data_IF_750225576394
#
_entry.id   IF_750225576394
#
_cell.length_a   1.000
_cell.length_b   1.000
_cell.length_c   1.000
_cell.angle_alpha   90.00
_cell.angle_beta   90.00
_cell.angle_gamma   90.00
#
_symmetry.space_group_name_H-M   'P 1'
#
loop_
_entity.id
_entity.type
_entity.pdbx_description
1 polymer ?
#
# COMPACT_ATOMS: atom_id res chain seq x y z
N UNK A 1 6.50 20.88 -5.14
CA UNK A 1 6.72 20.72 -4.30
C UNK A 1 7.41 21.00 -3.24
N UNK A 2 8.62 20.19 -2.85
CA UNK A 2 9.59 19.94 -2.19
C UNK A 2 9.96 21.79 -1.87
N UNK A 3 10.27 22.14 -3.25
CA UNK A 3 11.25 23.45 -2.88
C UNK A 3 10.20 24.74 -2.37
N UNK A 4 8.65 24.26 -2.68
CA UNK A 4 7.82 24.85 -2.10
C UNK A 4 7.50 25.01 -0.82
N UNK A 5 7.42 24.10 -0.20
CA UNK A 5 6.82 23.69 1.25
C UNK A 5 8.10 23.97 1.89
N UNK A 6 9.81 23.23 1.63
CA UNK A 6 11.08 23.62 2.23
C UNK A 6 11.13 22.59 2.59
N UNK A 7 10.44 21.17 2.71
CA UNK A 7 10.50 19.58 3.17
C UNK A 7 11.51 19.28 2.65
N UNK A 8 11.96 18.13 3.18
CA UNK A 8 12.63 17.04 2.19
C UNK A 8 11.88 16.50 1.57
N UNK A 9 11.98 16.01 0.05
CA UNK A 9 10.66 15.30 -0.83
C UNK A 9 11.17 13.69 -0.20
N UNK A 10 10.19 12.96 -0.40
CA UNK A 10 9.53 11.54 -0.03
C UNK A 10 8.74 10.51 -0.89
N UNK A 11 8.99 10.06 -1.37
CA UNK A 11 8.50 8.68 -1.93
C UNK A 11 8.23 7.47 -1.19
N UNK A 12 6.87 7.54 -0.99
CA UNK A 12 5.80 6.05 -0.16
C UNK A 12 5.84 4.83 -0.90
N UNK A 13 5.97 3.85 -0.37
CA UNK A 13 5.86 2.27 -1.05
C UNK A 13 4.92 1.55 -0.03
N UNK A 14 4.24 1.17 -0.66
CA UNK A 14 2.92 0.88 0.96
C UNK A 14 2.46 -0.17 0.33
N UNK A 15 2.96 -1.77 1.01
CA UNK A 15 2.62 -2.85 0.85
C UNK A 15 1.01 -3.54 0.93
N UNK A 16 0.53 -4.49 0.65
CA UNK A 16 -0.36 -4.91 0.88
C UNK A 16 -0.30 -6.07 1.42
N UNK A 17 -1.19 -6.51 2.32
CA UNK A 17 -1.44 -7.50 2.90
C UNK A 17 -2.95 -7.52 4.14
N UNK A 18 -4.04 -7.19 3.08
CA UNK A 18 -5.45 -7.37 3.91
C UNK A 18 -5.50 -6.59 4.88
N UNK A 19 -6.10 -6.76 5.96
CA UNK A 19 -6.26 -6.22 7.07
C UNK A 19 -5.27 -5.59 7.97
N UNK A 20 -4.03 -5.99 7.94
CA UNK A 20 -2.78 -5.57 8.46
C UNK A 20 -2.55 -4.29 7.65
N UNK A 21 -2.85 -3.77 6.74
CA UNK A 21 -3.19 -2.16 5.84
C UNK A 21 -3.68 -1.41 7.34
N UNK A 22 -3.91 -1.60 8.27
CA UNK A 22 -4.57 -1.20 9.24
C UNK A 22 -3.01 -0.73 10.16
N UNK A 23 -1.84 -1.34 9.95
CA UNK A 23 -0.53 -0.78 10.35
C UNK A 23 0.18 0.11 9.47
N UNK A 24 -0.17 0.47 8.56
CA UNK A 24 0.15 0.91 7.46
C UNK A 24 -0.15 2.40 7.59
N UNK A 25 -1.80 2.28 7.73
CA UNK A 25 -2.78 3.41 8.50
C UNK A 25 -2.05 4.43 9.57
N UNK A 26 -1.23 3.23 10.72
CA UNK A 26 -0.60 3.66 11.84
C UNK A 26 0.44 4.67 11.24
N UNK A 27 1.48 3.71 10.86
CA UNK A 27 2.49 4.15 10.45
C UNK A 27 2.50 6.04 9.69
N UNK A 28 1.29 6.05 8.76
CA UNK A 28 1.14 7.10 7.64
C UNK A 28 0.50 8.44 8.54
N UNK A 29 -0.40 7.76 9.80
CA UNK A 29 -0.62 8.75 10.75
C UNK A 29 0.18 9.35 11.48
N UNK A 30 1.40 8.55 11.99
CA UNK A 30 2.31 9.34 12.33
C UNK A 30 3.16 10.34 11.64
N UNK A 31 3.49 9.78 10.02
CA UNK A 31 4.49 10.63 9.51
C UNK A 31 3.41 11.86 9.26
N UNK A 32 2.09 11.83 9.14
CA UNK A 32 1.80 13.10 8.42
C UNK A 32 1.54 14.07 10.24
N UNK A 33 1.18 13.17 11.38
CA UNK A 33 1.56 14.25 12.13
C UNK A 33 2.86 14.95 12.41
N UNK A 34 3.91 14.32 11.77
CA UNK A 34 5.22 15.03 12.05
C UNK A 34 5.19 16.08 10.83
N UNK A 35 4.34 15.94 9.96
CA UNK A 35 4.54 16.75 8.84
C UNK A 35 5.78 16.98 7.78
N UNK A 36 6.51 16.50 8.74
CA UNK A 36 7.99 16.84 8.21
C UNK A 36 8.70 16.45 6.44
N UNK A 37 8.14 16.13 5.86
CA UNK A 37 8.21 16.00 4.44
C UNK A 37 6.83 16.33 3.22
N UNK A 38 7.50 16.43 2.17
CA UNK A 38 7.25 16.29 0.65
C UNK A 38 6.81 15.20 0.10
N UNK A 39 5.65 14.49 0.30
CA UNK A 39 5.37 13.45 -0.39
C UNK A 39 5.22 13.54 -2.40
N UNK A 40 5.93 13.25 -2.88
CA UNK A 40 5.71 13.20 -4.44
C UNK A 40 5.05 12.49 -4.87
N UNK A 41 4.97 11.18 -4.77
CA UNK A 41 4.63 10.06 -5.33
C UNK A 41 4.53 8.75 -4.09
N UNK A 42 3.51 8.07 -4.39
CA UNK A 42 3.43 7.05 -3.20
C UNK A 42 2.48 5.48 -4.42
N UNK A 43 3.39 4.63 -4.16
CA UNK A 43 2.95 3.42 -4.77
C UNK A 43 1.97 2.78 -3.39
N UNK A 44 1.42 1.57 -4.20
CA UNK A 44 0.53 0.76 -3.58
C UNK A 44 -0.26 -0.05 -3.87
N UNK A 45 -0.59 -1.19 -3.07
CA UNK A 45 -1.12 -2.20 -3.77
C UNK A 45 -1.86 -3.04 -2.85
N UNK A 46 -3.00 -3.71 -3.03
CA UNK A 46 -4.12 -3.64 -2.33
C UNK A 46 -4.67 -2.77 -1.60
N UNK A 47 -4.73 -3.18 0.35
CA UNK A 47 -4.90 -2.12 1.69
C UNK A 47 -3.67 -1.27 1.23
N UNK A 48 -2.39 -1.59 0.53
CA UNK A 48 -1.32 -0.03 0.77
C UNK A 48 -2.10 0.82 -0.47
N UNK A 49 -2.89 0.68 -1.61
CA UNK A 49 -3.35 1.50 -3.41
C UNK A 49 -4.52 2.12 -2.09
N UNK A 50 -5.42 1.48 -1.56
CA UNK A 50 -6.49 2.20 -0.44
C UNK A 50 -5.85 3.34 0.23
N UNK A 51 -4.58 2.83 1.28
CA UNK A 51 -4.30 3.99 2.41
C UNK A 51 -3.27 4.88 0.83
N UNK A 52 -3.06 4.97 -0.23
CA UNK A 52 -2.41 5.84 -1.14
C UNK A 52 -3.43 6.75 -1.38
N UNK A 53 -4.74 6.39 -2.28
CA UNK A 53 -5.61 7.25 -2.49
C UNK A 53 -6.40 7.70 -1.56
N UNK A 54 -6.81 7.80 -0.48
CA UNK A 54 -7.23 8.54 0.98
C UNK A 54 -6.04 8.99 1.59
N UNK A 55 -4.89 8.68 1.68
CA UNK A 55 -3.55 10.15 1.89
C UNK A 55 -3.72 11.44 1.06
N UNK A 56 -3.57 10.74 -0.67
CA UNK A 56 -4.03 11.79 -1.52
C UNK A 56 -4.81 12.62 -1.50
N UNK A 57 -5.95 11.97 -1.71
CA UNK A 57 -7.49 12.58 -1.49
C UNK A 57 -7.43 13.62 -0.45
N UNK A 58 -6.71 13.64 0.88
CA UNK A 58 -6.95 14.73 1.98
C UNK A 58 -6.03 15.84 1.61
N UNK A 59 -4.57 15.47 0.50
CA UNK A 59 -3.99 16.40 -0.22
C UNK A 59 -4.64 17.55 -1.35
N UNK A 60 -5.59 16.72 -2.07
CA UNK A 60 -6.25 17.20 -3.07
C UNK A 60 -7.18 18.06 -2.51
N UNK A 61 -8.26 17.69 -1.68
CA UNK A 61 -8.66 18.44 -0.83
C UNK A 61 -8.62 20.19 -0.26
N UNK A 62 -6.96 19.79 0.25
CA UNK A 62 -6.65 21.03 0.84
C UNK A 62 -5.78 21.91 0.14
N UNK A 63 -5.39 21.51 -1.54
CA UNK A 63 -5.21 22.16 -2.38
C UNK A 63 -6.16 23.13 -2.90
N UNK A 64 -7.22 22.60 -3.23
CA UNK A 64 -8.33 23.12 -3.12
C UNK A 64 -8.70 24.69 -2.80
N UNK A 65 -8.39 24.54 -1.49
CA UNK A 65 -8.71 24.97 -0.25
C UNK A 65 -7.43 26.59 -0.01
N UNK A 66 -6.42 26.02 -0.06
CA UNK A 66 -5.09 26.95 0.27
C UNK A 66 -4.28 26.89 -0.54
N UNK A 67 -3.97 28.58 -1.02
CA UNK A 67 -2.95 28.92 -2.04
C UNK A 67 -1.99 28.99 -1.28
N UNK A 68 -1.77 29.33 -0.48
CA UNK A 68 0.07 29.30 0.22
C UNK A 68 0.55 27.36 0.18
N UNK A 69 1.41 27.02 -0.16
CA UNK A 69 2.02 25.33 -0.47
C UNK A 69 2.55 25.35 1.89
N UNK A 70 2.59 25.64 2.06
CA UNK A 70 2.46 25.42 3.77
C UNK A 70 1.34 25.13 4.44
N UNK A 71 0.57 26.13 4.06
CA UNK A 71 -0.57 26.04 4.61
C UNK A 71 -1.69 24.82 4.12
N UNK A 72 -1.41 24.47 2.83
CA UNK A 72 -2.44 23.74 2.02
C UNK A 72 -1.15 22.22 2.40
N UNK A 73 -0.04 22.20 2.79
CA UNK A 73 0.32 20.59 3.42
C UNK A 73 -0.11 20.95 4.59
N UNK A 74 0.12 21.71 5.38
CA UNK A 74 -0.86 21.12 6.76
C UNK A 74 -1.80 21.08 6.94
N UNK A 75 -2.99 21.50 6.33
CA UNK A 75 -3.88 21.06 5.92
C UNK A 75 -4.42 19.84 5.21
N UNK A 76 -3.50 19.48 4.28
CA UNK A 76 -3.36 18.37 3.44
C UNK A 76 -3.17 17.08 4.52
N UNK A 77 -1.55 16.99 5.33
CA UNK A 77 -1.61 16.53 6.47
C UNK A 77 -2.76 15.76 7.31
N UNK A 78 -3.13 17.21 7.84
CA UNK A 78 -4.49 16.74 8.59
C UNK A 78 -5.98 16.11 8.03
N UNK A 79 -6.54 16.83 6.99
CA UNK A 79 -7.45 16.02 6.17
C UNK A 79 -6.91 14.49 5.77
N UNK A 80 -5.39 14.02 5.58
CA UNK A 80 -5.03 12.82 5.11
C UNK A 80 -5.64 11.65 6.34
N UNK A 81 -5.12 12.49 7.06
CA UNK A 81 -4.93 11.85 8.70
C UNK A 81 -6.83 11.21 8.52
N UNK A 82 -7.78 12.24 8.80
CA UNK A 82 -8.92 12.21 8.91
C UNK A 82 -9.49 11.27 7.67
N UNK A 83 -9.32 11.17 6.68
CA UNK A 83 -9.51 10.43 5.48
C UNK A 83 -8.97 8.62 5.88
N UNK A 84 -7.71 8.65 5.94
CA UNK A 84 -7.67 7.59 6.55
C UNK A 84 -8.02 6.72 7.80
N UNK A 85 -8.24 7.61 8.70
CA UNK A 85 -9.32 7.05 10.07
C UNK A 85 -10.74 6.46 9.48
N UNK A 86 -11.37 7.83 8.91
CA UNK A 86 -12.73 7.36 8.16
C UNK A 86 -12.72 5.91 7.61
N UNK A 87 -11.76 5.67 6.46
CA UNK A 87 -11.32 4.76 5.68
C UNK A 87 -11.37 3.49 6.87
N UNK A 88 -10.70 3.17 7.27
CA UNK A 88 -10.09 1.94 8.40
C UNK A 88 -11.40 1.63 9.22
N UNK A 89 -11.47 3.24 10.21
CA UNK A 89 -12.79 2.81 11.35
C UNK A 89 -14.34 2.08 9.87
N UNK A 90 -14.39 2.29 9.12
CA UNK A 90 -15.53 2.11 7.88
C UNK A 90 -15.09 0.39 7.97
N UNK A 91 -14.16 0.07 7.29
CA UNK A 91 -13.45 -1.36 7.58
C UNK A 91 -13.81 -1.95 8.63
N UNK A 92 -13.29 -1.44 9.70
CA UNK A 92 -13.47 -2.26 11.01
C UNK A 92 -14.81 -2.49 11.56
N UNK A 93 -15.99 -1.43 11.35
CA UNK A 93 -17.05 -1.46 11.38
C UNK A 93 -18.01 -2.88 10.67
N UNK A 94 -17.89 -2.68 9.46
CA UNK A 94 -18.02 -3.56 8.58
C UNK A 94 -17.27 -5.02 8.88
N UNK A 95 -15.84 -5.21 9.16
CA UNK A 95 -15.96 -6.59 10.01
C UNK A 95 -16.46 -7.03 11.26
N UNK A 96 -16.41 -6.13 11.87
CA UNK A 96 -17.15 -6.60 12.99
C UNK A 96 -18.49 -6.89 12.97
N UNK A 97 -19.20 -6.24 12.25
CA UNK A 97 -20.62 -7.04 11.49
C UNK A 97 -20.80 -8.26 10.92
N UNK A 98 -19.61 -8.52 10.16
CA UNK A 98 -19.44 -10.17 9.07
C UNK A 98 -18.58 -10.82 10.27
N UNK A 99 -17.89 -10.42 11.24
CA UNK A 99 -16.86 -11.22 12.50
C UNK A 99 -18.35 -11.93 13.37
N UNK A 100 -19.26 -11.00 13.92
CA UNK A 100 -20.32 -10.80 14.51
C UNK A 100 -21.61 -12.07 14.37
N UNK A 101 -21.56 -11.97 12.70
CA UNK A 101 -22.23 -13.30 12.32
C UNK A 101 -21.35 -14.78 12.62
N UNK A 102 -22.48 -15.86 13.27
CA UNK A 102 -21.48 -17.01 13.75
C UNK A 102 -21.73 -18.22 12.87
N UNK A 103 -21.12 -17.64 11.42
CA UNK A 103 -20.83 -19.04 10.66
C UNK A 103 -19.24 -19.16 10.19
N UNK A 104 -18.73 -18.70 11.36
CA UNK A 104 -17.02 -18.88 10.75
C UNK A 104 -16.91 -20.11 11.97
N UNK A 105 -17.57 -20.55 12.60
CA UNK A 105 -17.41 -22.16 13.26
C UNK A 105 -18.19 -23.21 12.82
N UNK A 106 -18.65 -22.62 11.42
CA UNK A 106 -19.44 -23.65 10.76
C UNK A 106 -18.32 -24.87 9.60
N UNK A 107 -17.42 -26.06 9.44
CA UNK A 107 -16.29 -26.80 9.40
C UNK A 107 -16.87 -26.93 7.75
N UNK A 108 -17.97 -26.94 7.86
CA UNK A 108 -19.30 -27.54 6.21
C UNK A 108 -18.91 -25.90 5.36
N UNK A 109 -19.02 -24.85 5.80
CA UNK A 109 -18.98 -23.51 4.66
C UNK A 109 -18.03 -23.46 5.02
N UNK A 110 -16.88 -23.46 5.43
CA UNK A 110 -15.08 -23.41 5.28
C UNK A 110 -15.00 -24.69 3.79
N UNK A 111 -15.72 -25.52 4.01
CA UNK A 111 -15.49 -26.87 3.10
C UNK A 111 -15.99 -26.71 1.73
N UNK A 112 -17.42 -25.90 1.45
CA UNK A 112 -17.68 -25.67 0.34
C UNK A 112 -17.14 -24.31 -0.22
N UNK A 113 -16.88 -23.26 0.37
CA UNK A 113 -16.07 -22.02 0.08
C UNK A 113 -14.76 -22.40 -0.77
N UNK A 114 -14.08 -23.29 -0.62
CA UNK A 114 -13.26 -23.91 -1.33
C UNK A 114 -13.39 -24.24 -2.90
N UNK A 115 -14.70 -25.22 -2.87
CA UNK A 115 -15.79 -25.65 -4.28
C UNK A 115 -16.34 -24.24 -5.04
N UNK A 116 -16.66 -23.43 -3.92
CA UNK A 116 -17.12 -22.16 -4.95
C UNK A 116 -16.04 -21.01 -4.96
N UNK A 117 -16.81 -20.66 -6.51
CA UNK A 117 -15.89 -19.41 -7.46
C UNK A 117 -17.00 -18.36 -6.49
N UNK A 118 -16.21 -16.71 -6.52
CA UNK A 118 -16.99 -15.45 -6.14
C UNK A 118 -18.02 -15.27 -7.39
N UNK A 119 -17.58 -16.18 -8.50
CA UNK A 119 -18.90 -15.75 -9.58
C UNK A 119 -20.39 -16.83 -9.12
N UNK A 120 -20.25 -17.67 -8.19
CA UNK A 120 -21.00 -18.41 -7.84
C UNK A 120 -21.60 -18.18 -6.63
N UNK A 121 -20.76 -17.42 -5.63
CA UNK A 121 -20.87 -16.97 -4.61
C UNK A 121 -22.10 -15.95 -4.30
N UNK A 122 -21.63 -14.71 -5.46
CA UNK A 122 -21.79 -13.00 -5.19
C UNK A 122 -22.25 -13.21 -6.60
N UNK A 123 -23.72 -13.31 -6.91
CA UNK A 123 -24.01 -13.18 -8.01
C UNK A 123 -24.48 -11.63 -8.62
N UNK A 124 -25.01 -10.96 -7.20
CA UNK A 124 -25.52 -9.51 -7.29
C UNK A 124 -24.36 -8.35 -7.10
N UNK A 125 -22.93 -8.93 -7.44
CA UNK A 125 -21.69 -8.45 -6.98
C UNK A 125 -21.87 -7.11 -6.28
N UNK A 126 -22.27 -7.09 -5.02
CA UNK A 126 -22.11 -6.29 -3.72
C UNK A 126 -20.89 -6.19 -3.87
N UNK A 127 -20.03 -5.38 -3.51
CA UNK A 127 -19.04 -4.82 -2.50
C UNK A 127 -19.20 -3.30 -1.87
N UNK A 128 -19.25 -3.66 -0.68
CA UNK A 128 -19.45 -2.65 0.51
C UNK A 128 -17.83 -1.98 0.53
N UNK A 129 -16.91 -2.70 0.62
CA UNK A 129 -15.56 -1.95 0.47
C UNK A 129 -15.30 -0.97 -0.62
N UNK A 130 -16.12 -1.31 -2.08
CA UNK A 130 -16.02 -0.72 -2.96
C UNK A 130 -17.07 0.97 -2.46
N UNK A 131 -18.25 0.56 -1.90
CA UNK A 131 -19.40 1.72 -1.83
C UNK A 131 -18.91 2.67 -0.67
N UNK A 132 -17.51 2.01 0.15
CA UNK A 132 -16.91 2.77 1.32
C UNK A 132 -16.02 3.83 0.57
N UNK A 133 -15.21 3.14 -0.67
CA UNK A 133 -14.01 4.02 -0.81
C UNK A 133 -14.54 5.13 -1.66
N UNK A 134 -16.00 4.72 -2.80
CA UNK A 134 -16.70 5.91 -3.56
C UNK A 134 -16.84 6.93 -2.54
N UNK A 135 -17.72 6.64 -1.13
CA UNK A 135 -18.03 7.66 -0.77
C UNK A 135 -16.93 8.68 -0.02
N UNK A 136 -15.39 8.19 0.22
CA UNK A 136 -14.09 8.73 0.99
C UNK A 136 -13.72 9.17 0.36
N UNK A 137 -13.75 8.78 -1.20
CA UNK A 137 -12.38 9.38 -1.99
C UNK A 137 -13.31 10.18 -3.61
N UNK A 138 -12.58 11.15 -3.75
CA UNK A 138 -13.05 12.01 -4.82
C UNK A 138 -11.86 11.43 -5.95
N UNK A 139 -12.06 11.00 -6.88
CA UNK A 139 -11.31 10.15 -7.87
C UNK A 139 -11.18 11.45 -9.00
N UNK A 140 -11.93 11.99 -9.40
CA UNK A 140 -12.31 13.36 -9.92
C UNK A 140 -11.50 14.44 -9.79
N UNK A 141 -11.69 14.76 -8.64
CA UNK A 141 -10.62 15.89 -7.67
C UNK A 141 -8.84 15.33 -8.13
N UNK A 142 -8.53 14.18 -7.43
CA UNK A 142 -7.38 13.01 -7.61
C UNK A 142 -6.60 13.51 -8.76
N UNK A 143 -7.57 13.44 -10.10
CA UNK A 143 -7.52 13.36 -11.41
C UNK A 143 -7.04 14.87 -12.14
N UNK A 144 -7.74 15.86 -11.39
CA UNK A 144 -7.74 16.94 -11.86
C UNK A 144 -6.44 18.16 -11.06
N UNK A 145 -6.08 17.35 -10.20
CA UNK A 145 -5.11 17.78 -9.25
C UNK A 145 -3.57 17.75 -9.41
N UNK A 146 -3.67 17.69 -10.96
CA UNK A 146 -1.94 16.95 -11.23
C UNK A 146 -1.37 18.19 -11.38
N UNK A 147 -1.30 19.42 -11.11
CA UNK A 147 -0.59 20.95 -11.05
C UNK A 147 -0.68 21.21 -9.53
N UNK A 148 -1.40 20.65 -8.57
CA UNK A 148 -1.58 20.85 -7.02
C UNK A 148 -0.09 20.26 -6.53
N UNK A 149 0.32 20.49 -5.00
CA UNK A 149 0.70 19.78 -4.08
C UNK A 149 0.44 18.67 -3.88
N UNK A 150 -0.03 17.86 -4.38
CA UNK A 150 -0.89 16.31 -4.45
C UNK A 150 0.08 15.73 -4.67
N UNK A 151 0.42 14.49 -3.78
CA UNK A 151 0.98 13.42 -4.51
C UNK A 151 0.72 12.03 -5.61
N UNK A 152 1.66 12.05 -6.32
CA UNK A 152 1.45 11.30 -7.24
C UNK A 152 0.89 9.88 -6.71
N UNK A 153 -0.55 8.75 -7.14
CA UNK A 153 -1.04 7.73 -6.98
C UNK A 153 -0.92 6.76 -7.68
N UNK A 154 0.09 5.62 -7.59
CA UNK A 154 0.05 4.39 -8.33
C UNK A 154 -0.31 3.37 -7.78
N UNK A 155 -1.26 2.60 -8.44
CA UNK A 155 -1.88 1.76 -7.88
C UNK A 155 -1.98 0.01 -8.83
N UNK A 156 -0.93 -0.73 -8.28
CA UNK A 156 -0.92 -2.11 -9.03
C UNK A 156 -1.72 -3.21 -9.16
N UNK A 157 -2.43 -2.98 -10.33
CA UNK A 157 -3.08 -4.73 -10.33
C UNK A 157 -2.90 -5.57 -11.35
N UNK A 158 -2.76 -6.81 -11.13
CA UNK A 158 -2.46 -7.94 -12.28
C UNK A 158 -2.83 -7.92 -13.09
N UNK A 159 -3.14 -7.87 -14.76
CA UNK A 159 -3.88 -8.53 -15.63
C UNK A 159 -3.98 -9.50 -16.09
N UNK A 160 -5.27 -10.58 -15.59
CA UNK A 160 -5.79 -12.19 -15.51
C UNK A 160 -5.28 -12.43 -16.79
N UNK A 161 -5.04 -11.97 -18.28
CA UNK A 161 -4.54 -12.61 -19.34
C UNK A 161 -3.16 -12.59 -19.56
N UNK A 162 -2.44 -11.79 -19.21
CA UNK A 162 -1.04 -11.61 -19.66
C UNK A 162 -0.49 -11.86 -18.14
N UNK A 163 -0.89 -11.69 -17.11
CA UNK A 163 -0.15 -11.97 -15.41
C UNK A 163 0.89 -10.96 -15.25
N UNK A 164 0.71 -9.39 -16.19
CA UNK A 164 1.57 -8.41 -16.30
C UNK A 164 0.98 -7.39 -15.15
N UNK A 165 1.96 -6.92 -14.55
CA UNK A 165 1.71 -5.91 -13.59
C UNK A 165 1.24 -4.41 -14.23
N UNK A 166 -0.04 -3.72 -14.32
CA UNK A 166 -0.49 -2.81 -14.74
C UNK A 166 -0.68 -1.50 -13.96
N UNK A 167 0.00 0.07 -14.20
CA UNK A 167 -0.44 0.53 -13.16
C UNK A 167 -1.41 1.64 -13.41
N UNK A 168 -2.29 1.93 -12.78
CA UNK A 168 -3.29 3.10 -12.68
C UNK A 168 -2.93 4.17 -11.96
N UNK A 169 -3.15 5.11 -12.68
CA UNK A 169 -2.47 6.59 -11.74
C UNK A 169 -2.97 7.26 -13.12
N UNK A 170 -3.30 8.99 -12.14
CA UNK A 170 -3.89 10.00 -12.86
C UNK A 170 -5.38 9.91 -13.11
N UNK A 171 -5.72 10.18 -14.34
CA UNK A 171 -6.74 10.16 -15.09
C UNK A 171 -7.33 8.69 -15.09
N UNK A 172 -6.88 7.95 -15.02
CA UNK A 172 -6.91 5.94 -14.80
C UNK A 172 -7.05 5.38 -13.57
N UNK A 173 -6.83 6.54 -12.45
CA UNK A 173 -7.48 6.25 -11.37
C UNK A 173 -8.61 6.14 -11.04
N UNK A 174 -9.47 5.39 -10.36
CA UNK A 174 -10.70 5.14 -10.19
C UNK A 174 -10.74 4.59 -9.06
N UNK A 175 -12.21 4.24 -8.51
CA UNK A 175 -12.44 3.03 -7.48
C UNK A 175 -12.32 1.70 -8.02
N UNK A 176 -12.87 1.71 -9.05
CA UNK A 176 -12.63 0.55 -9.70
C UNK A 176 -11.00 -0.08 -9.77
N UNK A 177 -9.83 0.46 -10.23
CA UNK A 177 -8.70 0.63 -10.18
C UNK A 177 -8.46 -0.02 -8.98
N UNK A 178 -8.59 0.88 -8.02
CA UNK A 178 -7.96 0.31 -6.12
C UNK A 178 -8.78 -1.28 -5.95
N UNK A 179 -10.09 -1.26 -6.47
CA UNK A 179 -10.96 -2.42 -6.46
C UNK A 179 -10.11 -3.76 -7.04
N UNK A 180 -9.54 -3.35 -8.59
CA UNK A 180 -8.82 -4.28 -9.34
C UNK A 180 -7.59 -4.59 -8.53
N UNK A 181 -6.84 -3.34 -7.91
CA UNK A 181 -5.38 -3.84 -6.71
C UNK A 181 -5.84 -4.63 -5.65
N UNK A 182 -7.12 -4.62 -5.16
CA UNK A 182 -7.43 -5.36 -4.07
C UNK A 182 -8.45 -6.84 -3.86
N UNK A 183 -8.03 -6.83 -5.48
CA UNK A 183 -9.26 -7.91 -6.09
C UNK A 183 -8.48 -9.82 -5.82
N UNK A 184 -8.67 -9.94 -4.86
CA UNK A 184 -7.72 -11.79 -4.34
C UNK A 184 -8.73 -12.81 -4.94
N UNK A 185 -8.40 -13.47 -5.81
CA UNK A 185 -8.55 -14.31 -7.23
C UNK A 185 -9.88 -14.97 -6.03
N UNK A 186 -9.91 -15.69 -5.48
CA UNK A 186 -10.69 -16.79 -4.63
C UNK A 186 -11.90 -15.85 -3.56
N UNK A 187 -11.72 -14.88 -3.47
CA UNK A 187 -12.55 -13.66 -2.62
C UNK A 187 -13.41 -12.90 -3.32
N UNK A 188 -12.51 -12.20 -4.46
CA UNK A 188 -13.61 -11.58 -5.37
C UNK A 188 -13.43 -12.09 -7.04
N UNK A 189 -14.88 -11.29 -7.37
CA UNK A 189 -14.81 -11.74 -8.92
C UNK A 189 -13.23 -10.43 -9.98
N UNK A 190 -13.35 -10.95 -10.55
CA UNK A 190 -11.82 -10.00 -11.35
C UNK A 190 -12.44 -8.59 -11.88
N UNK A 191 -11.69 -7.59 -11.83
CA UNK A 191 -12.87 -6.54 -12.26
C UNK A 191 -12.40 -6.29 -13.62
N UNK A 192 -13.56 -5.81 -14.31
CA UNK A 192 -13.12 -5.59 -15.59
C UNK A 192 -12.84 -3.85 -15.71
N UNK A 193 -11.98 -3.72 -16.56
CA UNK A 193 -11.79 -2.26 -16.72
C UNK A 193 -11.04 -2.04 -18.34
N UNK A 194 -11.63 -1.42 -18.96
CA UNK A 194 -12.10 -1.48 -20.37
C UNK A 194 -12.62 -2.79 -20.65
N UNK A 195 -11.69 -3.18 -21.68
CA UNK A 195 -11.69 -4.86 -22.17
C UNK A 195 -11.17 -6.13 -21.35
N UNK A 196 -10.22 -5.42 -20.29
CA UNK A 196 -9.56 -6.36 -19.57
C UNK A 196 -9.98 -6.10 -18.21
N UNK A 197 -9.66 -7.64 -17.37
CA UNK A 197 -9.88 -8.00 -16.25
C UNK A 197 -8.55 -8.35 -15.77
N UNK A 198 -8.52 -7.42 -14.22
CA UNK A 198 -7.80 -7.47 -13.09
C UNK A 198 -7.62 -8.48 -12.09
N UNK A 199 -6.53 -8.54 -11.36
CA UNK A 199 -6.89 -9.36 -10.14
C UNK A 199 -5.94 -8.62 -9.23
N UNK A 200 -5.48 -8.93 -7.69
CA UNK A 200 -4.92 -7.84 -7.01
C UNK A 200 -3.57 -7.94 -7.54
N UNK A 201 -2.66 -6.51 -7.01
CA UNK A 201 -1.50 -6.42 -7.88
C UNK A 201 -0.16 -7.39 -7.10
N UNK A 202 -0.79 -7.61 -5.72
CA UNK A 202 -0.14 -8.63 -5.06
C UNK A 202 0.97 -9.61 -5.69
N UNK A 203 0.50 -10.28 -7.06
CA UNK A 203 0.90 -11.06 -7.91
C UNK A 203 2.26 -10.80 -8.86
N UNK A 204 2.30 -9.04 -9.27
CA UNK A 204 2.97 -8.77 -9.80
C UNK A 204 3.70 -7.36 -9.95
N UNK A 205 3.31 -6.78 -8.52
CA UNK A 205 4.14 -6.03 -7.83
C UNK A 205 3.54 -5.41 -6.80
N UNK A 206 4.24 -5.85 -5.52
CA UNK A 206 3.35 -5.44 -4.02
C UNK A 206 4.57 -5.36 -2.73
N UNK A 207 4.86 -3.24 -2.96
CA UNK A 207 3.96 -2.71 -3.77
C UNK A 207 5.38 -2.64 -4.89
N UNK A 208 4.99 -2.17 -6.33
CA UNK A 208 5.37 -1.94 -7.90
C UNK A 208 6.67 -0.66 -7.14
N UNK A 209 7.70 -0.86 -7.45
CA UNK A 209 8.74 0.91 -7.42
C UNK A 209 9.15 1.27 -8.19
N UNK A 210 9.19 0.50 -9.51
CA UNK A 210 9.53 1.31 -10.70
C UNK A 210 9.01 2.35 -11.16
N UNK A 211 7.72 2.85 -11.03
CA UNK A 211 6.77 4.07 -10.74
C UNK A 211 7.51 5.51 -10.36
N UNK A 212 7.67 4.76 -9.18
CA UNK A 212 8.22 6.20 -8.62
C UNK A 212 10.06 6.72 -8.76
N UNK A 213 10.45 5.46 -9.54
CA UNK A 213 11.86 5.60 -10.22
C UNK A 213 11.43 6.41 -11.40
N UNK A 214 10.76 5.91 -12.21
CA UNK A 214 10.54 6.52 -13.82
C UNK A 214 9.38 8.28 -13.41
N UNK A 215 8.43 8.21 -12.76
CA UNK A 215 7.40 8.94 -12.72
C UNK A 215 7.53 10.00 -11.42
N UNK A 216 8.30 10.21 -10.29
CA UNK A 216 8.74 11.55 -9.58
C UNK A 216 9.99 11.51 -10.17
N UNK A 217 11.03 12.95 -9.08
CA UNK A 217 11.77 13.04 -9.37
C UNK A 217 13.03 12.74 -7.83
N UNK A 218 11.59 12.13 -6.84
CA UNK A 218 12.60 12.41 -5.71
C UNK A 218 13.32 10.81 -5.42
N UNK A 219 15.13 11.02 -5.12
CA UNK A 219 15.09 9.66 -4.74
C UNK A 219 15.23 8.70 -3.90
N UNK A 220 14.77 9.09 -2.56
CA UNK A 220 13.97 8.46 -1.38
C UNK A 220 12.67 7.81 -1.54
N UNK A 221 13.01 6.99 -1.16
CA UNK A 221 11.29 5.66 -1.39
C UNK A 221 11.15 5.13 0.58
N UNK A 222 10.14 5.56 1.04
CA UNK A 222 10.13 4.49 2.12
C UNK A 222 9.18 3.83 1.76
N UNK A 223 9.53 2.05 2.33
CA UNK A 223 8.66 1.07 2.19
C UNK A 223 8.61 0.94 3.08
N UNK A 224 6.74 0.96 2.95
CA UNK A 224 5.94 0.01 4.51
C UNK A 224 5.36 -1.34 4.42
N UNK A 225 6.54 -1.99 4.97
CA UNK A 225 6.91 -3.48 4.32
C UNK A 225 5.42 -4.48 5.31
N UNK A 226 4.85 -5.37 5.27
CA UNK A 226 3.80 -5.75 6.02
C UNK A 226 3.43 -7.47 5.81
N UNK A 227 4.08 -7.60 4.93
CA UNK A 227 4.66 -8.88 4.73
C UNK A 227 5.54 -9.14 5.49
N UNK A 228 6.11 -10.67 6.09
CA UNK A 228 6.97 -11.12 6.60
C UNK A 228 7.99 -11.75 5.47
N UNK A 229 9.12 -11.58 5.39
CA UNK A 229 9.98 -12.07 4.63
C UNK A 229 10.43 -13.50 4.89
N UNK A 230 10.44 -13.55 6.52
CA UNK A 230 11.05 -14.87 6.54
C UNK A 230 10.00 -15.67 7.46
N UNK A 231 9.90 -17.18 7.34
CA UNK A 231 9.33 -17.91 8.08
C UNK A 231 10.39 -18.78 8.84
N UNK A 232 9.96 -18.93 9.94
CA UNK A 232 10.99 -19.95 10.51
C UNK A 232 10.30 -21.25 10.82
N UNK A 233 9.62 -21.67 11.15
CA UNK A 233 8.98 -22.93 10.80
C UNK A 233 8.47 -23.50 9.44
N UNK A 234 8.76 -24.36 8.96
CA UNK A 234 8.21 -25.01 8.33
C UNK A 234 6.91 -25.21 7.95
N UNK A 235 5.94 -24.96 6.73
CA UNK A 235 4.69 -25.29 6.25
C UNK A 235 4.21 -26.46 6.26
N UNK A 236 3.26 -27.18 7.36
CA UNK A 236 3.25 -28.66 7.22
C UNK A 236 1.88 -29.38 7.11
N UNK A 237 0.99 -27.75 6.74
CA UNK A 237 -0.83 -27.94 6.28
C UNK A 237 -0.72 -27.14 4.83
N UNK A 238 -1.65 -28.11 4.39
CA UNK A 238 -1.96 -27.48 2.79
C UNK A 238 -2.58 -25.76 3.15
N UNK A 239 -2.94 -26.05 4.42
CA UNK A 239 -3.11 -24.26 4.06
C UNK A 239 -2.07 -23.52 4.53
N UNK A 240 -1.04 -23.56 5.37
CA UNK A 240 0.04 -23.20 5.79
C UNK A 240 1.10 -23.17 4.29
N UNK A 241 1.16 -24.39 3.91
CA UNK A 241 1.63 -24.05 2.42
C UNK A 241 1.10 -22.98 1.09
N UNK A 242 -0.26 -23.23 0.94
CA UNK A 242 -0.70 -22.14 0.02
C UNK A 242 -0.62 -20.70 0.76
N UNK A 243 -0.76 -20.36 2.03
CA UNK A 243 0.11 -19.08 2.67
C UNK A 243 1.16 -18.80 2.33
N UNK A 244 2.04 -19.80 2.54
CA UNK A 244 3.58 -19.25 1.90
C UNK A 244 3.62 -19.37 0.87
N UNK A 245 2.89 -20.23 -0.19
CA UNK A 245 3.06 -19.92 -1.57
C UNK A 245 2.98 -18.57 -1.93
N UNK A 246 1.54 -17.79 -1.25
CA UNK A 246 1.08 -16.46 -1.68
C UNK A 246 2.16 -15.25 -1.16
N UNK A 247 2.72 -15.19 0.03
CA UNK A 247 3.90 -14.57 0.50
C UNK A 247 4.77 -14.69 0.00
N UNK A 248 5.63 -15.97 -0.37
CA UNK A 248 6.79 -15.86 -1.48
C UNK A 248 6.47 -14.81 -2.97
N UNK A 249 5.14 -15.32 -3.23
CA UNK A 249 4.64 -14.85 -4.76
C UNK A 249 4.66 -13.10 -4.55
N UNK A 250 3.59 -12.67 -3.48
CA UNK A 250 3.75 -11.29 -3.22
C UNK A 250 5.43 -10.42 -2.90
N UNK A 251 5.95 -11.23 -2.29
CA UNK A 251 7.16 -10.24 -2.14
C UNK A 251 8.31 -10.77 -3.27
N UNK A 252 8.63 -11.86 -4.24
CA UNK A 252 9.10 -12.27 -5.38
C UNK A 252 9.59 -10.96 -6.28
N UNK A 253 8.20 -9.88 -6.31
CA UNK A 253 8.45 -9.02 -7.48
C UNK A 253 9.34 -7.64 -6.86
N UNK A 254 8.65 -7.76 -5.57
CA UNK A 254 9.71 -6.33 -4.57
C UNK A 254 10.94 -6.90 -3.94
N UNK A 255 11.39 -7.75 -4.20
CA UNK A 255 12.44 -8.38 -4.05
C UNK A 255 13.55 -8.26 -5.54
N UNK A 256 13.38 -8.58 -6.71
CA UNK A 256 13.25 -8.48 -7.94
C UNK A 256 13.91 -6.62 -7.88
N UNK A 257 12.27 -5.70 -8.06
CA UNK A 257 12.87 -4.71 -8.07
C UNK A 257 14.11 -3.81 -6.74
N UNK A 258 14.11 -4.49 -6.01
CA UNK A 258 15.42 -4.09 -4.76
C UNK A 258 16.61 -4.61 -5.83
N UNK A 259 17.02 -5.48 -5.46
CA UNK A 259 17.94 -6.14 -6.37
C UNK A 259 18.56 -5.38 -7.97
N UNK A 260 17.44 -4.95 -7.81
CA UNK A 260 18.35 -4.00 -9.73
C UNK A 260 18.74 -2.72 -8.93
N UNK A 261 17.59 -2.17 -7.84
CA UNK A 261 18.26 -0.42 -7.22
C UNK A 261 19.26 -0.94 -6.94
N UNK A 262 20.02 -1.77 -5.86
CA UNK A 262 20.63 -1.93 -5.60
C UNK A 262 22.43 -2.25 -6.56
N UNK A 263 21.36 -3.00 -7.69
CA UNK A 263 22.83 -3.24 -8.70
C UNK A 263 23.11 -1.76 -9.58
N UNK A 264 21.97 -0.84 -9.87
CA UNK A 264 22.81 0.25 -10.51
C UNK A 264 23.18 1.69 -9.79
N UNK A 265 22.78 0.94 -8.53
CA UNK A 265 23.16 2.12 -7.21
C UNK A 265 25.04 1.56 -7.31
N UNK A 266 25.35 0.32 -7.15
CA UNK A 266 26.36 -0.03 -7.32
C UNK A 266 27.24 0.79 -8.57
N UNK A 267 26.39 0.53 -9.57
CA UNK A 267 27.41 0.66 -11.05
C UNK A 267 27.73 2.33 -10.77
N UNK A 268 26.44 3.17 -10.41
CA UNK A 268 27.07 4.47 -10.00
C UNK A 268 27.62 4.77 -8.91
N UNK A 269 28.13 3.81 -7.92
CA UNK A 269 29.40 4.59 -7.16
C UNK A 269 30.21 3.62 -7.70
N UNK A 270 30.82 3.16 -8.71
CA UNK A 270 31.82 2.54 -9.07
C UNK A 270 32.00 3.65 -10.48
N UNK A 271 31.26 4.53 -11.05
CA UNK A 271 31.24 5.51 -11.89
C UNK A 271 30.91 4.48 -13.36
N UNK A 272 30.77 3.66 -13.46
CA UNK A 272 30.23 2.92 -14.85
C UNK A 272 28.77 3.36 -14.99
N UNK A 273 28.04 4.30 -14.89
CA UNK A 273 26.75 4.55 -15.26
C UNK A 273 26.51 6.54 -14.80
N UNK A 274 25.93 7.05 -15.98
CA UNK A 274 25.84 8.01 -15.80
C UNK A 274 24.95 8.73 -14.50
N UNK A 275 25.17 9.54 -13.81
CA UNK A 275 24.47 10.24 -12.47
C UNK A 275 23.07 10.93 -13.02
N UNK A 276 23.43 11.46 -14.28
CA UNK A 276 22.24 12.51 -15.16
C UNK A 276 21.10 11.82 -15.53
N UNK A 277 21.62 10.32 -16.40
CA UNK A 277 20.31 10.14 -16.66
C UNK A 277 20.02 8.53 -15.93
N UNK A 278 20.84 8.05 -14.52
CA UNK A 278 20.23 7.35 -13.62
C UNK A 278 19.80 7.91 -12.40
N UNK A 279 19.07 7.18 -11.68
CA UNK A 279 18.96 7.62 -10.34
C UNK A 279 19.56 6.90 -9.10
N UNK A 280 20.23 7.61 -8.56
CA UNK A 280 20.67 6.69 -7.43
C UNK A 280 19.61 6.30 -6.34
N UNK A 281 18.90 5.82 -6.47
CA UNK A 281 17.69 5.79 -5.34
C UNK A 281 18.13 5.33 -3.72
N UNK A 282 17.14 6.24 -2.86
CA UNK A 282 17.80 5.51 -1.52
C UNK A 282 16.59 4.61 -0.81
N UNK A 283 16.56 3.86 -0.50
CA UNK A 283 15.82 3.26 0.06
C UNK A 283 15.53 2.90 1.71
N UNK A 284 14.17 3.52 2.39
CA UNK A 284 14.25 3.09 3.73
C UNK A 284 13.16 2.58 3.66
N UNK A 285 13.37 1.43 5.20
CA UNK A 285 12.12 0.66 5.16
C UNK A 285 11.59 0.39 7.23
N UNK A 286 10.22 0.61 6.95
CA UNK A 286 9.67 0.12 8.09
C UNK A 286 9.00 -1.14 7.95
N UNK A 287 10.07 -2.06 8.94
CA UNK A 287 9.61 -2.98 8.59
C UNK A 287 8.58 -3.60 9.90
N UNK A 288 7.43 -3.84 9.30
CA UNK A 288 6.35 -4.25 9.93
C UNK A 288 5.92 -6.06 9.77
N UNK A 289 6.72 -6.68 9.39
CA UNK A 289 6.61 -7.59 9.22
C UNK A 289 7.11 -8.43 10.55
N UNK A 290 8.03 -8.01 10.97
CA UNK A 290 8.45 -8.67 12.86
C UNK A 290 7.67 -8.50 13.65
N UNK A 291 6.61 -7.17 13.23
CA UNK A 291 5.77 -6.62 14.84
C UNK A 291 4.44 -7.88 14.09
N UNK A 292 4.21 -8.44 12.86
CA UNK A 292 2.99 -8.76 12.42
C UNK A 292 2.79 -10.29 12.89
N UNK A 293 4.26 -10.69 12.73
CA UNK A 293 4.38 -12.04 12.55
C UNK A 293 3.99 -12.84 13.73
N UNK A 294 3.57 -13.07 15.32
CA UNK A 294 2.71 -12.99 16.22
C UNK A 294 1.33 -13.57 15.86
N UNK A 295 0.81 -12.60 14.76
CA UNK A 295 -0.69 -12.58 14.49
C UNK A 295 -0.74 -13.74 13.45
N UNK A 296 0.22 -14.07 12.81
CA UNK A 296 0.00 -15.04 11.33
C UNK A 296 -0.70 -14.91 10.44
N UNK A 297 -0.52 -15.28 9.41
CA UNK A 297 -1.28 -14.98 7.92
C UNK A 297 -2.92 -15.05 8.22
N UNK A 298 -3.34 -16.15 8.61
CA UNK A 298 -4.86 -16.43 9.07
C UNK A 298 -5.73 -14.57 9.42
N UNK A 299 -4.88 -14.16 10.73
CA UNK A 299 -5.01 -12.58 10.52
C UNK A 299 -5.65 -11.42 10.14
N UNK A 300 -4.85 -11.93 8.36
CA UNK A 300 -5.30 -11.05 7.42
C UNK A 300 -6.42 -10.67 6.81
N UNK A 301 -7.24 -11.79 7.24
CA UNK A 301 -8.74 -11.84 6.89
C UNK A 301 -9.79 -11.13 8.22
N UNK A 302 -8.96 -10.85 9.26
CA UNK A 302 -9.51 -10.65 10.43
C UNK A 302 -9.88 -9.37 10.26
N UNK A 303 -10.58 -8.27 10.48
CA UNK A 303 -10.94 -7.12 10.04
C UNK A 303 -11.96 -6.11 10.86
N UNK A 304 -11.93 -6.81 12.51
CA UNK A 304 -13.06 -6.30 13.38
C UNK A 304 -12.38 -5.46 13.98
N UNK A 305 -13.38 -4.45 14.82
CA UNK A 305 -12.69 -3.01 14.69
C UNK A 305 -11.66 -2.99 15.81
N UNK A 306 -11.78 -4.04 16.83
CA UNK A 306 -10.53 -4.11 17.65
C UNK A 306 -9.13 -4.18 16.95
N UNK A 307 -9.37 -5.18 16.67
CA UNK A 307 -8.48 -5.75 15.86
C UNK A 307 -7.57 -4.84 14.79
N UNK A 308 -8.24 -3.92 14.34
CA UNK A 308 -7.50 -2.75 13.50
C UNK A 308 -7.12 -1.89 14.39
N UNK A 309 -7.70 -1.22 15.40
CA UNK A 309 -7.71 -0.64 16.81
C UNK A 309 -6.04 -0.93 16.74
N UNK A 310 -5.87 -2.16 17.04
CA UNK A 310 -4.49 -2.69 17.73
C UNK A 310 -3.43 -2.47 16.58
N UNK A 311 -3.93 -2.85 15.38
CA UNK A 311 -3.21 -2.68 14.20
C UNK A 311 -2.36 -1.55 13.89
N UNK A 312 -3.06 -0.17 13.89
CA UNK A 312 -3.19 0.78 14.00
C UNK A 312 -2.20 1.61 14.48
N UNK A 313 -2.45 1.43 16.51
CA UNK A 313 -2.05 1.65 17.38
C UNK A 313 -0.41 0.95 17.20
N UNK A 314 0.09 -0.09 16.62
CA UNK A 314 1.26 -0.78 16.35
C UNK A 314 2.26 0.13 15.35
N UNK A 315 1.02 0.27 14.19
CA UNK A 315 1.46 1.35 13.63
C UNK A 315 2.13 2.37 13.43
N UNK A 316 1.55 3.06 14.38
CA UNK A 316 1.74 4.53 15.30
C UNK A 316 3.14 4.46 15.82
N UNK A 317 3.42 3.71 16.42
CA UNK A 317 4.76 2.64 17.33
C UNK A 317 5.94 2.63 16.04
N UNK A 318 5.89 1.94 15.17
CA UNK A 318 7.08 2.16 14.48
C UNK A 318 7.07 3.10 13.45
N UNK A 319 6.33 4.07 13.02
CA UNK A 319 6.00 4.87 12.50
C UNK A 319 7.38 5.81 13.18
N UNK A 320 6.66 6.30 14.52
CA UNK A 320 7.30 7.22 15.52
C UNK A 320 8.75 6.53 15.80
N UNK A 321 9.25 5.43 15.86
CA UNK A 321 10.34 4.54 15.96
C UNK A 321 11.55 5.59 14.76
N UNK A 322 10.59 4.81 13.49
CA UNK A 322 11.31 5.22 12.29
C UNK A 322 11.77 6.56 12.07
N UNK A 323 10.95 7.41 12.55
CA UNK A 323 10.43 9.10 12.32
C UNK A 323 12.43 9.20 12.95
N UNK A 324 12.35 8.96 14.92
CA UNK A 324 13.03 9.11 15.81
C UNK A 324 14.48 8.63 15.49
N UNK A 325 14.52 7.19 14.59
CA UNK A 325 16.00 7.33 13.76
C UNK A 325 16.68 7.44 12.84
N UNK A 326 15.73 7.68 12.04
CA UNK A 326 15.72 7.68 10.17
C UNK A 326 15.62 8.70 9.29
N UNK A 327 14.56 10.08 10.78
CA UNK A 327 14.53 11.13 9.82
C UNK A 327 15.27 11.89 9.17
N UNK A 328 16.58 11.80 10.04
CA UNK A 328 18.01 12.87 9.12
C UNK A 328 18.56 12.17 7.92
N UNK A 329 18.33 11.01 8.18
CA UNK A 329 18.84 9.77 6.92
C UNK A 329 18.46 10.47 5.62
N UNK A 330 17.13 11.09 5.46
CA UNK A 330 16.12 11.42 4.05
C UNK A 330 16.85 12.08 3.61
N UNK A 331 17.32 12.30 2.34
CA UNK A 331 17.48 13.19 1.70
C UNK A 331 19.48 12.91 1.66
N UNK A 332 19.93 12.06 2.32
CA UNK A 332 21.61 11.89 3.04
C UNK A 332 21.79 10.52 2.18
N UNK A 333 20.94 9.55 3.12
CA UNK A 333 21.85 8.20 2.56
C UNK A 333 20.09 6.76 2.67
N UNK A 334 20.73 5.57 2.15
CA UNK A 334 19.11 5.09 2.59
C UNK A 334 19.53 4.21 3.76
N UNK A 335 18.61 3.70 4.09
CA UNK A 335 18.49 2.77 5.47
C UNK A 335 18.13 1.25 5.19
N UNK A 336 17.91 1.37 4.18
CA UNK A 336 17.83 -0.48 3.37
C UNK A 336 19.24 -0.91 3.46
N UNK A 337 19.33 -2.22 3.78
CA UNK A 337 20.45 -2.76 3.36
C UNK A 337 20.01 -4.25 2.64
N UNK A 338 20.29 -4.62 1.28
CA UNK A 338 19.82 -5.59 1.46
C UNK A 338 20.63 -6.93 1.57
N UNK A 339 21.71 -7.07 2.45
CA UNK A 339 21.96 -8.02 3.45
C UNK A 339 21.79 -8.69 4.56
N UNK A 340 20.62 -7.62 5.08
CA UNK A 340 20.06 -7.79 5.94
C UNK A 340 18.59 -8.63 6.14
N UNK A 341 18.79 -9.80 4.81
CA UNK A 341 18.13 -10.92 4.37
C UNK A 341 18.55 -11.85 3.87
N UNK A 342 19.91 -12.36 4.38
CA UNK A 342 20.94 -13.29 4.18
C UNK A 342 21.22 -13.82 5.39
#
# INVERSE_FOLDING_TARGET
>A
MAEAVGLPPLNLALQGGGSHGALTWGVLDALLEDGGFALEGISGTSAGAMNAVALAHGFAQAALQHKDAREAHQAGCALARETLRRLWEGVGAMGSLLWGVPLQGNPLLGMMSQWLSPYQTNPLGINPLRGLLERLVDFEALSHARHAPVPKVFACATNVRTGRGEIFSGSRLSADAVMASACLPLLFKAVQIGSEHYWDGGFSGNPALYPLIYHTQTCDVLLVQINPIEHHDLPDTAQDIMERMNEVTFNSSLLGELRAIDFVRRLLAEGRLDPAHYKSMRMHRIDGGRVLAPFGDASKSRADMGFVRQLFELGRTQGQQWLRRHRHDVGVQHTLHLTDNS
#
